data_IF_937624422450
#
_entry.id   IF_937624422450
#
_cell.length_a   1.000
_cell.length_b   1.000
_cell.length_c   1.000
_cell.angle_alpha   90.00
_cell.angle_beta   90.00
_cell.angle_gamma   90.00
#
_symmetry.space_group_name_H-M   'P 1'
#
loop_
_entity.id
_entity.type
_entity.pdbx_description
1 polymer ?
#
# COMPACT_ATOMS: atom_id res chain seq x y z
N UNK A 1 -9.59 -2.27 -8.65
CA UNK A 1 -10.79 -1.81 -7.69
C UNK A 1 -11.41 -2.41 -6.90
N UNK A 2 -12.01 -3.51 -8.10
CA UNK A 2 -13.04 -4.56 -7.10
C UNK A 2 -12.22 -5.72 -5.93
N UNK A 3 -10.73 -5.73 -5.99
CA UNK A 3 -10.07 -6.43 -5.19
C UNK A 3 -9.86 -5.63 -4.23
N UNK A 4 -9.44 -4.38 -4.50
CA UNK A 4 -9.07 -3.32 -3.35
C UNK A 4 -10.23 -3.33 -2.32
N UNK A 5 -11.36 -3.36 -3.01
CA UNK A 5 -12.57 -3.31 -2.09
C UNK A 5 -13.15 -4.65 -1.33
N UNK A 6 -12.50 -5.55 -2.02
CA UNK A 6 -12.87 -7.27 -1.70
C UNK A 6 -11.64 -6.84 -0.11
N UNK A 7 -10.83 -6.36 -0.55
CA UNK A 7 -9.53 -6.57 0.70
C UNK A 7 -9.94 -5.57 1.45
N UNK A 8 -10.94 -4.51 1.41
CA UNK A 8 -10.84 -3.65 2.57
C UNK A 8 -12.17 -4.50 3.53
N UNK A 9 -12.74 -4.98 2.62
CA UNK A 9 -13.94 -5.88 3.57
C UNK A 9 -14.05 -6.89 3.96
N UNK A 10 -12.99 -7.16 3.57
CA UNK A 10 -12.01 -8.75 4.68
C UNK A 10 -11.74 -8.18 5.60
N UNK A 11 -11.20 -7.04 5.33
CA UNK A 11 -9.97 -6.31 6.20
C UNK A 11 -11.00 -5.41 7.54
N UNK A 12 -12.18 -5.06 7.28
CA UNK A 12 -13.47 -4.49 8.23
C UNK A 12 -13.86 -5.66 9.13
N UNK A 13 -14.54 -6.91 8.26
CA UNK A 13 -14.60 -7.77 9.03
C UNK A 13 -13.79 -8.31 10.21
N UNK A 14 -12.28 -8.55 9.61
CA UNK A 14 -11.33 -9.33 10.72
C UNK A 14 -11.34 -8.48 11.69
N UNK A 15 -11.32 -6.99 11.45
CA UNK A 15 -11.26 -6.19 12.74
C UNK A 15 -12.49 -6.30 13.73
N UNK A 16 -13.65 -6.40 13.13
CA UNK A 16 -14.89 -6.46 13.98
C UNK A 16 -14.75 -7.70 14.53
N UNK A 17 -14.31 -9.05 13.77
CA UNK A 17 -14.45 -10.01 14.82
C UNK A 17 -13.38 -10.33 15.61
N UNK A 18 -12.35 -9.61 15.65
CA UNK A 18 -11.15 -9.39 16.18
C UNK A 18 -11.35 -8.96 17.90
N UNK A 19 -12.06 -7.81 17.84
CA UNK A 19 -12.70 -6.73 18.73
C UNK A 19 -13.68 -7.72 19.13
N UNK A 20 -14.78 -8.36 18.99
CA UNK A 20 -15.95 -9.23 19.31
C UNK A 20 -15.50 -10.57 20.07
N UNK A 21 -14.22 -11.12 19.49
CA UNK A 21 -13.24 -12.24 20.37
C UNK A 21 -12.73 -11.37 21.50
N UNK A 22 -12.08 -10.18 21.68
CA UNK A 22 -11.15 -9.72 22.49
C UNK A 22 -12.29 -9.56 23.99
N UNK A 23 -13.89 -9.32 23.41
CA UNK A 23 -14.74 -8.90 24.46
C UNK A 23 -15.38 -9.90 25.04
N UNK A 24 -15.67 -10.91 24.39
CA UNK A 24 -16.92 -11.94 24.83
C UNK A 24 -15.97 -13.38 24.77
N UNK A 25 -14.53 -13.54 24.29
CA UNK A 25 -14.37 -15.10 24.28
C UNK A 25 -13.58 -15.63 25.51
N UNK A 26 -13.52 -16.21 26.24
CA UNK A 26 -12.82 -16.86 27.12
C UNK A 26 -11.95 -18.10 26.92
N UNK A 27 -11.77 -18.37 25.55
CA UNK A 27 -11.06 -19.60 24.89
C UNK A 27 -10.17 -18.74 23.61
N UNK A 28 -8.69 -18.61 24.28
CA UNK A 28 -7.52 -18.43 23.57
C UNK A 28 -6.80 -19.31 22.67
N UNK A 29 -7.63 -20.52 22.54
CA UNK A 29 -6.83 -21.30 21.41
C UNK A 29 -7.78 -21.63 20.43
N UNK A 30 -8.43 -20.29 19.40
CA UNK A 30 -9.44 -20.83 18.22
C UNK A 30 -8.72 -20.39 16.87
N UNK A 31 -8.78 -21.57 16.41
CA UNK A 31 -8.33 -21.40 14.82
C UNK A 31 -8.91 -20.47 13.72
N UNK A 32 -10.16 -19.97 14.38
CA UNK A 32 -10.72 -18.76 13.63
C UNK A 32 -9.82 -17.72 13.96
N UNK A 33 -9.63 -17.44 15.36
CA UNK A 33 -9.07 -15.98 15.81
C UNK A 33 -7.27 -16.15 14.96
N UNK A 34 -6.86 -16.91 14.71
CA UNK A 34 -5.84 -17.05 14.16
C UNK A 34 -6.05 -16.81 12.37
N UNK A 35 -6.91 -16.93 11.83
CA UNK A 35 -7.65 -17.00 10.25
C UNK A 35 -7.70 -15.60 9.97
N UNK A 36 -8.52 -15.05 11.32
CA UNK A 36 -8.85 -13.50 11.28
C UNK A 36 -7.54 -12.68 11.38
N UNK A 37 -6.32 -12.86 12.48
CA UNK A 37 -5.52 -12.35 12.63
C UNK A 37 -4.15 -11.88 11.59
N UNK A 38 -4.38 -13.49 10.50
CA UNK A 38 -3.50 -13.37 9.32
C UNK A 38 -4.67 -12.40 8.67
N UNK A 39 -5.63 -12.91 8.16
CA UNK A 39 -6.42 -11.98 7.32
C UNK A 39 -5.95 -9.91 7.75
N UNK A 40 -6.17 -9.60 9.02
CA UNK A 40 -5.98 -8.35 9.20
C UNK A 40 -4.65 -8.21 8.80
N UNK A 41 -3.72 -8.66 9.10
CA UNK A 41 -1.98 -8.57 9.03
C UNK A 41 -1.86 -8.82 7.68
N UNK A 42 -2.72 -9.43 6.51
CA UNK A 42 -2.19 -9.04 5.53
C UNK A 42 -3.23 -8.06 4.82
N UNK A 43 -4.38 -7.72 4.79
CA UNK A 43 -4.84 -6.46 4.85
C UNK A 43 -3.80 -5.07 4.88
N UNK A 44 -3.47 -5.08 6.08
CA UNK A 44 -2.23 -3.80 6.52
C UNK A 44 -0.85 -4.01 5.64
N UNK A 45 -0.41 -5.26 5.29
CA UNK A 45 0.70 -5.56 4.60
C UNK A 45 0.27 -5.10 3.38
N UNK A 46 -0.67 -5.48 2.59
CA UNK A 46 -1.37 -5.13 1.47
C UNK A 46 -1.36 -3.57 0.82
N UNK A 47 -2.05 -3.30 1.98
CA UNK A 47 -2.01 -1.58 1.95
C UNK A 47 -1.20 -0.78 1.60
N UNK A 48 -0.03 -1.19 2.54
CA UNK A 48 1.20 -0.75 2.34
C UNK A 48 2.09 -0.73 1.12
N UNK A 49 1.75 -1.80 0.64
CA UNK A 49 2.62 -2.21 -0.42
C UNK A 49 2.01 -1.59 -1.89
N UNK A 50 0.56 -0.92 -1.86
CA UNK A 50 -0.17 -0.37 -2.89
C UNK A 50 0.83 0.48 -3.58
N UNK A 51 0.99 1.79 -2.77
CA UNK A 51 2.12 2.63 -3.46
C UNK A 51 3.00 2.23 -4.25
N UNK A 52 3.80 1.26 -3.85
CA UNK A 52 5.37 0.58 -4.39
C UNK A 52 4.72 -0.15 -6.13
N UNK A 53 3.26 -1.25 -5.94
CA UNK A 53 2.51 -1.58 -6.76
C UNK A 53 2.04 -0.72 -8.16
N UNK A 54 1.09 0.45 -7.37
CA UNK A 54 0.83 1.55 -8.10
C UNK A 54 2.07 1.58 -9.14
N UNK A 55 3.09 2.40 -8.58
CA UNK A 55 4.45 3.20 -8.91
C UNK A 55 5.30 2.13 -10.04
N UNK A 56 5.66 0.51 -9.65
CA UNK A 56 6.07 -0.53 -10.64
C UNK A 56 5.18 -0.52 -11.70
N UNK A 57 3.60 -0.52 -11.91
CA UNK A 57 2.96 -0.91 -12.75
C UNK A 57 3.17 0.59 -13.71
N UNK A 58 2.91 1.34 -13.32
CA UNK A 58 3.45 3.18 -13.74
C UNK A 58 4.61 3.09 -14.46
N UNK A 59 5.54 2.46 -14.09
CA UNK A 59 6.79 2.68 -14.45
C UNK A 59 7.41 1.36 -15.64
N UNK A 60 6.20 0.35 -15.66
CA UNK A 60 6.49 -0.68 -16.29
C UNK A 60 5.65 -0.15 -18.12
N UNK A 61 4.26 0.55 -18.07
CA UNK A 61 3.75 1.52 -19.02
C UNK A 61 4.27 2.59 -19.35
N UNK A 62 5.13 3.56 -18.83
CA UNK A 62 6.43 4.44 -18.82
C UNK A 62 7.85 4.03 -20.09
N UNK A 63 7.83 2.93 -19.45
CA UNK A 63 9.72 2.43 -19.91
C UNK A 63 9.00 1.23 -21.17
N UNK A 64 7.88 -0.06 -21.17
CA UNK A 64 7.56 -0.54 -22.38
C UNK A 64 6.25 -0.18 -22.86
N UNK A 65 5.96 0.97 -22.88
CA UNK A 65 4.84 1.37 -23.36
C UNK A 65 4.22 1.26 -25.11
N UNK A 66 5.36 0.71 -26.02
CA UNK A 66 4.71 0.40 -27.12
C UNK A 66 4.16 -0.92 -27.01
N UNK A 67 4.52 -2.19 -26.35
CA UNK A 67 4.41 -3.35 -25.87
C UNK A 67 2.69 -3.40 -24.99
N UNK A 68 2.44 -2.27 -23.73
CA UNK A 68 1.69 -1.98 -23.53
C UNK A 68 0.50 -1.54 -24.03
N UNK A 69 0.37 -0.07 -25.03
CA UNK A 69 -0.52 0.06 -26.10
C UNK A 69 -0.94 -1.62 -27.03
N UNK A 70 -0.51 -2.52 -27.15
CA UNK A 70 -0.76 -3.17 -27.86
C UNK A 70 -1.42 -4.28 -27.26
N UNK A 71 -1.64 -4.12 -25.85
CA UNK A 71 -2.48 -4.86 -24.84
C UNK A 71 -2.55 -6.77 -25.67
N UNK A 72 -1.50 -7.12 -25.97
CA UNK A 72 -1.87 -8.59 -26.58
C UNK A 72 -1.59 -9.20 -24.99
N UNK A 73 -2.10 -10.92 -25.06
CA UNK A 73 -2.31 -12.15 -24.06
C UNK A 73 -0.78 -11.72 -23.38
N UNK A 74 0.53 -11.07 -23.84
CA UNK A 74 1.79 -11.42 -22.96
C UNK A 74 1.66 -10.04 -21.80
N UNK A 75 0.84 -8.75 -22.13
CA UNK A 75 0.53 -7.80 -21.28
C UNK A 75 -0.15 -8.28 -19.59
N UNK A 76 -1.26 -9.03 -20.07
CA UNK A 76 -1.89 -10.07 -19.17
C UNK A 76 -1.36 -10.44 -18.41
N UNK A 77 0.25 -11.64 -18.58
CA UNK A 77 1.02 -12.40 -18.08
C UNK A 77 1.54 -11.36 -17.73
N UNK A 78 2.32 -10.03 -17.88
CA UNK A 78 2.88 -9.70 -17.07
C UNK A 78 2.21 -8.85 -15.99
N UNK A 79 1.18 -8.47 -15.86
CA UNK A 79 0.41 -7.82 -14.77
C UNK A 79 0.12 -8.69 -13.93
N UNK A 80 -0.71 -9.94 -14.15
CA UNK A 80 -0.31 -10.93 -13.52
C UNK A 80 0.74 -11.61 -12.41
N UNK A 81 1.86 -11.75 -13.46
CA UNK A 81 3.37 -11.49 -12.39
C UNK A 81 3.31 -10.65 -11.53
N UNK A 82 3.31 -9.56 -11.65
CA UNK A 82 3.35 -8.36 -11.28
C UNK A 82 2.57 -8.33 -9.78
N UNK A 83 1.26 -8.77 -9.90
CA UNK A 83 -0.28 -8.68 -9.16
C UNK A 83 0.53 -10.12 -8.30
N UNK A 84 0.91 -11.39 -8.75
CA UNK A 84 1.50 -12.54 -7.54
C UNK A 84 2.59 -12.08 -6.82
N UNK A 85 3.43 -11.32 -7.31
CA UNK A 85 4.89 -10.97 -6.14
C UNK A 85 4.24 -9.81 -5.66
N UNK A 86 3.44 -9.09 -5.78
CA UNK A 86 2.54 -8.32 -4.60
C UNK A 86 1.78 -8.73 -3.65
N UNK A 87 1.13 -10.03 -4.18
CA UNK A 87 0.21 -10.68 -3.12
C UNK A 87 1.24 -11.73 -1.99
N UNK A 88 1.98 -12.55 -2.71
CA UNK A 88 3.06 -12.89 -1.82
C UNK A 88 4.46 -11.75 -1.03
N UNK A 89 4.44 -10.76 -1.74
CA UNK A 89 5.15 -10.12 -0.74
C UNK A 89 4.45 -9.70 0.54
N UNK A 90 2.89 -9.52 0.07
CA UNK A 90 1.83 -9.24 1.57
C UNK A 90 1.32 -10.34 2.35
N UNK A 91 1.56 -11.80 1.67
CA UNK A 91 1.13 -13.07 2.76
C UNK A 91 2.89 -13.29 3.37
N UNK A 92 3.65 -13.38 3.01
CA UNK A 92 4.65 -14.08 3.63
C UNK A 92 5.04 -12.90 4.95
N UNK A 93 5.34 -11.90 4.86
CA UNK A 93 5.09 -10.86 6.19
C UNK A 93 4.21 -11.18 6.97
N UNK A 94 2.80 -11.43 6.91
CA UNK A 94 1.81 -11.64 7.54
C UNK A 94 1.36 -12.89 7.82
N UNK A 95 1.56 -13.66 7.82
CA UNK A 95 2.34 -15.23 8.22
C UNK A 95 3.77 -15.05 9.56
N UNK A 96 4.67 -14.39 8.94
CA UNK A 96 5.77 -14.00 9.50
C UNK A 96 5.70 -13.65 11.16
N UNK A 97 4.37 -12.82 11.26
CA UNK A 97 4.34 -11.77 12.28
C UNK A 97 3.38 -12.26 13.00
N UNK A 98 2.13 -13.25 12.43
CA UNK A 98 1.07 -13.88 13.22
C UNK A 98 2.03 -15.15 14.26
N UNK A 99 2.45 -15.70 13.12
CA UNK A 99 3.47 -16.91 14.22
C UNK A 99 4.44 -16.30 14.78
N UNK A 100 4.80 -14.65 15.11
CA UNK A 100 5.90 -14.39 15.61
C UNK A 100 7.38 -14.84 15.57
N UNK A 101 7.46 -15.12 13.86
CA UNK A 101 8.80 -15.11 13.25
C UNK A 101 9.88 -13.70 12.81
N UNK A 102 9.25 -13.20 13.47
CA UNK A 102 9.61 -11.57 13.89
C UNK A 102 9.17 -10.64 14.48
N UNK A 103 9.39 -9.53 15.11
CA UNK A 103 8.67 -8.89 16.20
C UNK A 103 8.09 -7.96 15.62
N UNK A 104 7.26 -7.16 15.97
CA UNK A 104 6.62 -5.85 15.68
C UNK A 104 7.42 -5.01 14.85
N UNK A 105 8.23 -4.71 15.81
CA UNK A 105 9.16 -3.56 15.42
C UNK A 105 9.94 -3.43 13.84
N UNK A 106 10.08 -4.57 13.83
CA UNK A 106 10.83 -5.31 12.34
C UNK A 106 9.82 -4.98 10.95
N UNK A 107 8.27 -5.87 11.64
CA UNK A 107 7.26 -5.17 10.76
C UNK A 107 7.11 -3.63 10.40
N UNK A 108 6.93 -3.06 11.12
CA UNK A 108 7.07 -1.62 11.11
C UNK A 108 8.23 -0.92 9.90
N UNK A 109 9.60 -1.47 10.17
CA UNK A 109 10.94 -0.80 8.87
C UNK A 109 10.47 -1.43 8.22
N UNK A 110 10.02 -3.04 7.94
CA UNK A 110 9.88 -3.40 6.42
C UNK A 110 8.18 -2.48 6.00
N UNK A 111 7.83 -2.04 6.57
CA UNK A 111 6.35 -1.36 6.20
C UNK A 111 6.87 0.18 5.88
N UNK A 112 7.70 0.77 6.43
CA UNK A 112 8.81 1.96 6.52
C UNK A 112 9.30 1.94 4.84
N UNK A 113 9.85 0.83 4.76
CA UNK A 113 10.77 0.61 3.51
C UNK A 113 10.42 0.69 2.03
N UNK A 114 8.74 0.17 2.02
CA UNK A 114 7.82 0.03 0.92
C UNK A 114 7.20 1.02 0.66
N UNK A 115 6.61 1.69 1.79
CA UNK A 115 5.95 3.07 1.78
C UNK A 115 7.14 4.32 1.34
N UNK A 116 8.39 4.00 1.46
CA UNK A 116 9.16 5.25 1.08
C UNK A 116 9.80 4.87 -0.47
N UNK A 117 10.17 3.81 -0.29
CA UNK A 117 10.93 3.26 -2.01
C UNK A 117 9.22 3.59 -2.67
N UNK A 118 8.45 3.13 -2.38
CA UNK A 118 7.03 3.34 -3.54
C UNK A 118 6.66 4.38 -3.73
N UNK A 119 6.92 5.88 -2.54
CA UNK A 119 6.67 6.53 -2.78
C UNK A 119 8.34 7.95 -3.60
N UNK A 120 9.06 7.36 -3.41
CA UNK A 120 10.59 8.06 -4.12
C UNK A 120 10.01 7.80 -5.41
N UNK A 121 9.49 6.53 -6.04
CA UNK A 121 9.63 5.92 -7.37
C UNK A 121 8.41 6.75 -7.62
N UNK A 122 7.05 6.57 -7.29
CA UNK A 122 6.16 7.60 -7.53
C UNK A 122 6.51 8.79 -8.37
N UNK A 123 6.98 9.86 -6.73
CA UNK A 123 7.64 11.50 -7.66
C UNK A 123 8.58 11.43 -8.89
N UNK A 124 9.40 10.17 -8.38
CA UNK A 124 10.72 10.49 -9.78
C UNK A 124 9.51 9.44 -11.27
N UNK A 125 9.08 8.99 -11.31
CA UNK A 125 8.35 8.79 -11.93
C UNK A 125 7.19 9.65 -12.64
N UNK A 126 6.58 10.87 -11.82
CA UNK A 126 5.64 12.10 -11.97
C UNK A 126 6.82 12.74 -12.55
N UNK A 127 7.57 13.13 -11.83
CA UNK A 127 8.26 14.32 -12.53
C UNK A 127 8.89 13.97 -13.92
N UNK A 128 9.53 12.74 -14.42
CA UNK A 128 9.89 12.02 -15.25
C UNK A 128 9.15 12.29 -16.73
N UNK A 129 7.74 11.71 -16.09
CA UNK A 129 6.43 12.04 -17.11
C UNK A 129 6.01 13.57 -17.57
N UNK A 130 6.04 14.35 -16.39
CA UNK A 130 5.94 15.66 -16.98
C UNK A 130 7.06 16.13 -17.64
N UNK A 131 8.56 16.20 -17.33
CA UNK A 131 9.40 16.08 -18.47
C UNK A 131 9.95 16.05 -19.34
N UNK A 132 9.01 14.71 -19.84
CA UNK A 132 8.94 14.14 -20.80
C UNK A 132 7.94 14.63 -22.01
N UNK A 133 6.87 14.85 -21.49
CA UNK A 133 5.65 16.16 -21.86
C UNK A 133 5.99 17.05 -22.35
N UNK A 134 6.70 18.31 -21.91
CA UNK A 134 6.78 19.18 -21.88
C UNK A 134 8.08 19.53 -23.06
N UNK A 135 8.97 17.91 -23.21
CA UNK A 135 9.83 17.76 -24.44
C UNK A 135 9.20 17.72 -25.29
N UNK A 136 7.93 17.04 -25.71
CA UNK A 136 7.06 16.34 -26.55
C UNK A 136 6.52 17.55 -26.82
N UNK A 137 5.67 18.53 -25.99
CA UNK A 137 5.31 19.28 -26.60
C UNK A 137 6.30 21.04 -27.11
N UNK A 138 7.22 20.73 -26.77
CA UNK A 138 8.25 21.92 -27.30
C UNK A 138 9.10 21.43 -29.19
N UNK A 139 8.68 20.05 -29.54
CA UNK A 139 8.76 19.42 -30.75
C UNK A 139 7.64 19.31 -31.38
N UNK A 140 7.73 20.05 -32.60
CA UNK A 140 6.27 20.03 -33.38
C UNK A 140 6.08 18.73 -33.61
N UNK A 141 5.06 17.75 -33.35
CA UNK A 141 5.33 16.51 -33.05
C UNK A 141 4.01 15.93 -34.57
N UNK A 142 5.71 15.61 -35.28
CA UNK A 142 5.14 14.95 -36.55
C UNK A 142 5.07 13.63 -37.35
N UNK A 143 5.57 13.05 -36.24
CA UNK A 143 5.45 11.06 -36.37
C UNK A 143 4.27 10.64 -35.48
N UNK A 144 3.81 9.86 -36.41
CA UNK A 144 2.44 8.89 -35.83
C UNK A 144 2.89 8.36 -34.61
N UNK A 145 4.01 7.94 -34.58
CA UNK A 145 4.98 6.94 -32.83
C UNK A 145 5.13 8.50 -32.40
N UNK A 146 5.19 9.64 -32.25
CA UNK A 146 5.43 10.62 -31.26
C UNK A 146 4.22 11.16 -30.54
N UNK A 147 2.69 10.46 -31.45
CA UNK A 147 1.37 11.02 -30.95
C UNK A 147 1.01 10.22 -29.87
N UNK A 148 1.31 8.98 -30.47
CA UNK A 148 0.69 7.50 -29.59
C UNK A 148 1.34 7.61 -28.15
N UNK A 149 3.10 8.55 -28.09
CA UNK A 149 3.51 8.08 -26.86
C UNK A 149 3.16 9.43 -26.35
N UNK A 150 2.71 10.51 -27.03
CA UNK A 150 2.46 11.79 -26.08
C UNK A 150 1.01 11.57 -25.17
N UNK A 151 -0.35 10.59 -25.90
CA UNK A 151 -1.36 10.22 -25.58
C UNK A 151 -1.15 9.18 -23.85
N UNK A 152 0.06 8.26 -24.43
CA UNK A 152 0.37 7.45 -23.34
C UNK A 152 0.69 8.37 -21.80
N UNK A 153 1.87 9.46 -22.11
CA UNK A 153 2.28 10.02 -20.65
C UNK A 153 1.37 11.06 -20.44
N UNK A 154 0.40 11.47 -21.73
CA UNK A 154 -0.97 12.09 -20.82
C UNK A 154 -1.65 11.70 -19.64
N UNK A 155 -1.93 10.25 -20.24
CA UNK A 155 -3.16 9.25 -19.24
C UNK A 155 -2.23 9.38 -18.10
N UNK A 156 -0.81 8.72 -18.51
CA UNK A 156 -0.15 8.50 -16.80
C UNK A 156 0.06 9.66 -15.82
N UNK A 157 0.12 10.95 -16.79
CA UNK A 157 0.18 12.08 -15.91
C UNK A 157 -1.66 12.03 -14.90
N UNK A 158 -2.34 11.69 -16.22
CA UNK A 158 -3.84 11.93 -15.41
C UNK A 158 -4.05 11.01 -14.27
N UNK A 159 -3.24 9.61 -14.35
CA UNK A 159 -3.68 8.59 -13.42
C UNK A 159 -2.65 9.07 -12.32
N UNK A 160 -1.55 9.57 -12.34
CA UNK A 160 -0.51 10.35 -11.27
C UNK A 160 -1.45 11.06 -10.63
N UNK A 161 -1.83 12.33 -11.49
CA UNK A 161 -3.00 13.32 -10.61
C UNK A 161 -4.05 12.89 -9.80
N UNK A 162 -4.94 11.78 -10.34
CA UNK A 162 -5.75 11.30 -9.27
C UNK A 162 -5.15 10.53 -8.35
N UNK A 163 -4.53 9.52 -8.37
CA UNK A 163 -4.20 9.29 -7.29
C UNK A 163 -2.95 9.83 -6.06
N UNK A 164 -2.53 10.68 -6.64
CA UNK A 164 -2.25 11.82 -5.84
C UNK A 164 -3.11 12.82 -4.74
N UNK A 165 -4.59 12.92 -5.87
CA UNK A 165 -5.68 13.42 -4.98
C UNK A 165 -6.16 12.63 -3.67
N UNK A 166 -6.09 11.14 -3.74
CA UNK A 166 -6.46 9.95 -2.90
C UNK A 166 -5.30 10.20 -2.28
N UNK A 167 -4.37 9.76 -2.41
CA UNK A 167 -3.01 9.41 -1.54
C UNK A 167 -2.99 10.49 -0.23
N UNK A 168 -2.78 12.19 -0.95
CA UNK A 168 -2.58 12.93 0.05
C UNK A 168 -3.23 12.75 1.57
N UNK A 169 -4.66 13.25 0.87
CA UNK A 169 -5.51 12.79 2.39
C UNK A 169 -5.59 11.91 3.53
N UNK A 170 -5.32 10.28 2.16
CA UNK A 170 -4.92 8.92 3.20
C UNK A 170 -4.03 9.33 4.21
N UNK A 171 -2.73 9.96 3.52
CA UNK A 171 -1.75 9.90 4.24
C UNK A 171 -1.94 11.12 5.49
N UNK A 172 -2.47 12.05 5.34
CA UNK A 172 -2.93 13.30 6.57
C UNK A 172 -3.93 12.48 7.28
N UNK A 173 -4.75 11.51 6.91
CA UNK A 173 -5.58 11.08 7.79
C UNK A 173 -5.12 9.64 8.72
N UNK A 174 -4.00 9.29 8.48
CA UNK A 174 -2.95 7.75 8.98
C UNK A 174 -1.85 8.62 10.08
N UNK A 175 -1.80 9.90 10.06
CA UNK A 175 -0.79 10.66 10.38
C UNK A 175 -1.02 10.78 11.72
N UNK A 176 -1.93 10.64 12.49
CA UNK A 176 -2.37 10.74 14.06
C UNK A 176 -2.12 9.72 14.56
N UNK A 177 -2.57 8.24 13.86
CA UNK A 177 -2.66 6.57 13.87
C UNK A 177 -0.84 6.56 14.16
N UNK A 178 0.05 6.54 13.44
CA UNK A 178 1.71 6.32 13.66
C UNK A 178 2.06 7.14 14.74
N UNK A 179 1.83 8.82 14.96
CA UNK A 179 2.21 9.32 16.31
C UNK A 179 1.69 8.77 17.71
N UNK A 180 0.86 8.41 17.45
CA UNK A 180 0.03 7.61 18.87
C UNK A 180 1.00 6.57 18.92
N UNK A 181 1.35 5.67 17.89
CA UNK A 181 2.40 4.62 18.48
C UNK A 181 3.45 4.81 18.40
N UNK A 182 3.82 5.82 17.75
CA UNK A 182 5.44 6.01 17.84
C UNK A 182 5.70 6.53 19.35
N UNK A 183 4.66 7.46 20.44
CA UNK A 183 4.52 7.60 21.66
C UNK A 183 4.83 6.46 22.74
N UNK A 184 3.29 5.42 21.87
CA UNK A 184 3.72 4.36 22.50
C UNK A 184 5.02 2.97 22.52
N UNK A 185 5.77 3.43 21.27
CA UNK A 185 6.80 2.61 21.42
C UNK A 185 8.06 3.57 22.22
N UNK A 186 7.67 4.90 22.07
CA UNK A 186 9.19 5.61 22.83
C UNK A 186 8.85 5.31 24.14
N UNK A 187 7.63 5.31 25.05
CA UNK A 187 7.84 5.05 26.44
C UNK A 187 8.03 4.01 27.19
N UNK A 188 9.27 3.96 27.79
CA UNK A 188 9.29 2.59 28.87
C UNK A 188 8.35 2.25 29.73
N UNK A 189 7.94 0.94 30.02
CA UNK A 189 6.96 0.73 31.29
C UNK A 189 7.69 0.75 31.94
N UNK A 190 6.57 1.54 33.03
CA UNK A 190 6.40 2.09 34.47
C UNK A 190 7.07 3.49 34.87
N UNK A 191 7.41 4.25 33.45
CA UNK A 191 7.59 5.85 33.45
C UNK A 191 6.14 6.13 33.43
N UNK A 192 5.77 6.26 32.18
CA UNK A 192 4.35 7.40 32.23
C UNK A 192 3.05 6.35 31.85
N UNK A 193 2.61 5.29 32.34
CA UNK A 193 1.94 4.34 32.12
C UNK A 193 0.91 4.49 31.79
N UNK A 194 0.27 5.94 31.64
CA UNK A 194 -0.99 6.37 31.44
C UNK A 194 -0.93 6.68 30.24
N UNK A 195 0.27 7.56 29.62
CA UNK A 195 0.03 8.23 28.23
C UNK A 195 0.17 6.87 27.21
N UNK A 196 1.23 6.09 28.07
CA UNK A 196 1.08 4.51 27.06
C UNK A 196 0.39 3.88 27.10
N UNK A 197 -0.58 4.02 27.39
CA UNK A 197 -1.98 2.75 27.76
C UNK A 197 -2.90 4.09 26.96
N UNK A 198 -2.98 5.14 27.26
CA UNK A 198 -3.85 5.68 26.39
C UNK A 198 -3.41 6.26 25.19
N UNK A 199 -2.05 6.00 24.60
CA UNK A 199 -1.98 6.14 23.25
C UNK A 199 -1.99 4.99 22.63
N UNK A 200 -1.91 3.70 23.31
CA UNK A 200 -2.22 2.74 22.02
C UNK A 200 -3.65 2.35 21.80
N UNK A 201 -4.87 3.29 22.95
CA UNK A 201 -6.10 2.83 22.86
C UNK A 201 -7.01 3.89 21.50
N UNK A 202 -5.97 4.97 21.54
CA UNK A 202 -6.05 5.94 20.72
C UNK A 202 -5.88 5.35 19.44
N UNK A 203 -4.53 5.16 18.94
CA UNK A 203 -4.18 4.33 18.09
C UNK A 203 -5.71 3.26 17.65
N UNK A 204 -5.71 2.43 18.81
CA UNK A 204 -6.45 1.21 18.48
C UNK A 204 -7.84 1.71 17.65
N UNK A 205 -8.73 2.97 18.54
CA UNK A 205 -9.44 3.90 18.00
C UNK A 205 -9.35 4.17 16.67
N UNK A 206 -8.47 5.02 16.17
CA UNK A 206 -8.03 5.86 15.30
C UNK A 206 -7.92 4.45 13.52
N UNK A 207 -7.29 3.49 14.02
CA UNK A 207 -7.53 2.46 12.94
C UNK A 207 -8.52 1.85 12.70
N UNK A 208 -9.83 1.99 13.93
CA UNK A 208 -10.86 0.91 14.01
C UNK A 208 -11.68 1.81 12.89
#
# INVERSE_FOLDING_TARGET
LLLVVFHISIGTFSRLALIYHQLFSEDVHNNLLTIVSISRAFFFTFSMLLPLTVSVERFLATKWWEWYERQNRSTLAVFLACFLIIETGAIIPSFCVVFEVYSLPVQMTLFSVYLSTGTVTFFYLLNRNKASQLSLTARRITTRYTVAKHYQIKENLLVFGMLRKIAVPAVVWAIPAFVFFSVYLAIPIGVCDFIKLFSVALFDFHVS
#
